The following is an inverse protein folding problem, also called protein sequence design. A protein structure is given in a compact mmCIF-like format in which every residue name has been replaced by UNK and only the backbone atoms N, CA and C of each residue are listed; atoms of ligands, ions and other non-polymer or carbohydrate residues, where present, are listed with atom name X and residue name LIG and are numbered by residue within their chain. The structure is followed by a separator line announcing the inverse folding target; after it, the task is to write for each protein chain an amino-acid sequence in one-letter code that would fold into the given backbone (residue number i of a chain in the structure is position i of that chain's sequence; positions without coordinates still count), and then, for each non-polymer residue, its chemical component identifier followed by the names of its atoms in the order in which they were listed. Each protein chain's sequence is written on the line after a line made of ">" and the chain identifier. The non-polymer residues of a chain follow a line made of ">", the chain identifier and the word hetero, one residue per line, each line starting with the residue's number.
data_IF_261181289208
#
_entry.id   IF_261181289208
#
_cell.length_a   1.000
_cell.length_b   1.000
_cell.length_c   1.000
_cell.angle_alpha   90.00
_cell.angle_beta   90.00
_cell.angle_gamma   90.00
#
_symmetry.space_group_name_H-M   'P 1'
#
loop_
_entity.id
_entity.type
_entity.pdbx_description
1 polymer ?
#
# COMPACT_ATOMS: atom_id res chain seq x y z
N UNK A 1 -8.06 38.51 -18.86
CA UNK A 1 -9.84 37.98 -18.59
C UNK A 1 -9.86 36.89 -19.47
N UNK A 2 -8.62 36.31 -20.17
CA UNK A 2 -9.05 34.81 -20.96
C UNK A 2 -9.43 33.69 -20.41
N UNK A 3 -8.68 33.38 -19.05
CA UNK A 3 -8.92 32.15 -18.84
C UNK A 3 -9.68 31.53 -17.68
N UNK A 4 -10.54 32.66 -17.24
CA UNK A 4 -12.15 32.23 -17.32
C UNK A 4 -13.25 32.26 -18.16
N UNK A 5 -13.06 32.81 -19.48
CA UNK A 5 -13.72 32.38 -20.96
C UNK A 5 -13.50 30.82 -21.52
N UNK A 6 -12.38 30.62 -21.12
CA UNK A 6 -11.80 28.99 -21.38
C UNK A 6 -12.33 28.14 -20.51
N UNK A 7 -11.90 28.41 -19.04
CA UNK A 7 -13.21 27.49 -18.18
C UNK A 7 -14.32 26.83 -18.49
N UNK A 8 -14.92 28.07 -19.17
CA UNK A 8 -16.55 27.93 -19.50
C UNK A 8 -16.86 27.22 -20.45
N UNK A 9 -16.06 27.32 -21.76
CA UNK A 9 -15.54 26.81 -22.83
C UNK A 9 -15.61 25.25 -22.29
N UNK A 10 -14.33 24.42 -21.92
CA UNK A 10 -13.83 23.49 -21.60
C UNK A 10 -15.64 22.40 -20.75
N UNK A 11 -15.71 23.61 -19.44
CA UNK A 11 -17.01 22.94 -19.13
C UNK A 11 -18.35 22.06 -19.74
N UNK A 12 -17.81 23.17 -21.08
CA UNK A 12 -19.46 22.88 -21.67
C UNK A 12 -19.48 22.03 -22.99
N UNK A 13 -17.72 21.80 -23.19
CA UNK A 13 -17.36 20.54 -24.26
C UNK A 13 -17.26 19.27 -23.49
N UNK A 14 -17.03 19.45 -21.89
CA UNK A 14 -17.02 17.92 -21.07
C UNK A 14 -18.60 17.52 -21.10
N UNK A 15 -19.63 18.48 -20.78
CA UNK A 15 -21.02 18.22 -20.86
C UNK A 15 -21.49 17.87 -21.88
N UNK A 16 -21.20 18.48 -22.69
CA UNK A 16 -20.89 17.69 -24.20
C UNK A 16 -21.25 16.41 -24.85
N UNK A 17 -20.64 15.64 -23.66
CA UNK A 17 -19.64 14.03 -24.34
C UNK A 17 -20.15 13.43 -22.97
N UNK A 18 -21.05 13.44 -22.23
CA UNK A 18 -21.31 12.66 -20.95
C UNK A 18 -20.68 11.36 -20.64
N UNK A 19 -20.93 10.68 -21.44
CA UNK A 19 -20.59 8.83 -21.63
C UNK A 19 -18.95 9.09 -21.52
N UNK A 20 -18.55 9.64 -22.76
CA UNK A 20 -17.16 9.50 -22.61
C UNK A 20 -16.53 10.51 -21.72
N UNK A 21 -16.70 11.63 -20.62
CA UNK A 21 -16.08 12.17 -19.75
C UNK A 21 -16.50 11.45 -18.59
N UNK A 22 -17.76 10.78 -18.27
CA UNK A 22 -18.12 9.63 -17.32
C UNK A 22 -17.33 8.45 -16.94
N UNK A 23 -17.14 7.79 -18.74
CA UNK A 23 -16.26 6.78 -18.51
C UNK A 23 -14.54 7.07 -18.09
N UNK A 24 -14.04 7.97 -18.45
CA UNK A 24 -12.70 8.75 -18.30
C UNK A 24 -12.42 8.85 -16.91
N UNK A 25 -13.39 9.83 -16.35
CA UNK A 25 -13.20 10.32 -14.70
C UNK A 25 -13.39 8.98 -13.82
N UNK A 26 -14.42 8.05 -13.98
CA UNK A 26 -14.36 6.92 -13.65
C UNK A 26 -13.15 6.23 -13.12
N UNK A 27 -12.56 5.74 -14.62
CA UNK A 27 -11.40 5.47 -14.64
C UNK A 27 -10.07 5.78 -14.11
N UNK A 28 -9.70 7.39 -13.99
CA UNK A 28 -8.85 7.98 -12.88
C UNK A 28 -9.14 7.86 -11.34
N UNK A 29 -10.57 7.63 -11.18
CA UNK A 29 -10.83 7.14 -9.63
C UNK A 29 -10.81 5.97 -8.96
N UNK A 30 -10.73 5.06 -9.72
CA UNK A 30 -10.75 3.67 -9.37
C UNK A 30 -8.71 3.49 -9.36
N UNK A 31 -8.49 4.22 -10.91
CA UNK A 31 -7.11 4.09 -10.54
C UNK A 31 -6.21 4.46 -9.55
N UNK A 32 -6.61 5.41 -9.20
CA UNK A 32 -5.82 6.41 -8.08
C UNK A 32 -5.99 5.81 -6.88
N UNK A 33 -7.60 5.29 -6.47
CA UNK A 33 -8.66 4.78 -5.20
C UNK A 33 -7.65 3.47 -5.03
N UNK A 34 -7.37 2.68 -5.64
CA UNK A 34 -6.88 1.13 -5.79
C UNK A 34 -5.20 1.28 -5.48
N UNK A 35 -4.54 2.17 -6.00
CA UNK A 35 -3.17 2.71 -5.38
C UNK A 35 -2.99 3.07 -4.00
N UNK A 36 -3.75 3.89 -3.71
CA UNK A 36 -4.00 4.38 -2.14
C UNK A 36 -4.58 3.60 -0.95
N UNK A 37 -5.52 2.19 -1.72
CA UNK A 37 -5.61 1.37 -0.92
C UNK A 37 -4.78 0.45 -0.65
N UNK A 38 -4.10 0.06 -1.72
CA UNK A 38 -2.91 -1.01 -1.85
C UNK A 38 -1.96 -0.36 -0.77
N UNK A 39 -1.20 0.82 -1.09
CA UNK A 39 -0.67 1.53 -0.09
C UNK A 39 -0.95 1.42 1.40
N UNK A 40 -2.02 2.07 1.80
CA UNK A 40 -2.04 2.78 2.71
C UNK A 40 -2.10 0.58 3.73
N UNK A 41 -2.56 -0.18 2.97
CA UNK A 41 -2.43 -1.91 3.29
C UNK A 41 -0.91 -1.59 3.48
N UNK A 42 0.06 -2.25 2.72
CA UNK A 42 1.46 -2.48 2.61
C UNK A 42 1.92 -1.27 3.89
N UNK A 43 1.91 -0.31 3.70
CA UNK A 43 2.15 0.95 5.37
C UNK A 43 1.76 -0.06 6.77
N UNK A 44 0.50 -0.22 6.78
CA UNK A 44 -0.20 -0.71 8.11
C UNK A 44 0.40 -1.98 8.38
N UNK A 45 0.36 -2.89 7.18
CA UNK A 45 0.94 -4.18 7.59
C UNK A 45 2.51 -4.36 7.80
N UNK A 46 3.36 -3.30 7.38
CA UNK A 46 4.77 -2.77 7.68
C UNK A 46 4.51 -2.57 9.29
N UNK A 47 3.94 -1.67 9.54
CA UNK A 47 4.17 -0.98 11.09
C UNK A 47 3.28 -1.97 11.84
N UNK A 48 2.60 -2.82 11.78
CA UNK A 48 1.95 -4.09 12.48
C UNK A 48 3.27 -4.81 12.64
N UNK A 49 4.18 -5.39 11.85
CA UNK A 49 5.27 -6.18 11.81
C UNK A 49 6.26 -5.73 12.85
N UNK A 50 6.67 -4.45 12.48
CA UNK A 50 7.50 -3.48 13.52
C UNK A 50 6.98 -3.43 14.50
N UNK A 51 5.78 -2.93 14.96
CA UNK A 51 5.13 -3.00 16.27
C UNK A 51 5.62 -4.42 17.29
N UNK A 52 5.02 -5.31 16.49
CA UNK A 52 5.49 -7.02 16.84
C UNK A 52 6.98 -7.07 16.94
N UNK A 53 7.59 -6.70 16.08
CA UNK A 53 8.99 -6.64 16.38
C UNK A 53 10.11 -5.75 17.61
N UNK A 54 9.12 -4.56 17.79
CA UNK A 54 9.77 -3.66 18.68
C UNK A 54 9.38 -4.38 20.26
N UNK A 55 8.13 -4.82 20.16
CA UNK A 55 7.53 -5.76 21.38
C UNK A 55 8.30 -6.92 22.02
N UNK A 56 9.06 -7.85 20.89
CA UNK A 56 9.93 -8.43 21.48
C UNK A 56 10.95 -8.12 21.99
N UNK A 57 11.59 -6.59 21.93
CA UNK A 57 12.67 -5.66 22.01
C UNK A 57 13.67 -5.97 21.62
N UNK A 58 14.81 -4.80 21.74
CA UNK A 58 15.80 -4.75 21.00
C UNK A 58 16.69 -5.18 20.98
N UNK A 59 16.83 -6.43 21.99
CA UNK A 59 17.71 -7.16 22.40
C UNK A 59 17.44 -8.85 22.55
N UNK A 60 17.43 -9.32 21.12
CA UNK A 60 16.54 -10.53 20.84
C UNK A 60 18.40 -11.78 21.01
N UNK A 61 17.86 -12.29 21.91
CA UNK A 61 19.04 -13.29 22.48
C UNK A 61 18.49 -14.83 21.91
N UNK A 62 19.01 -14.97 20.61
CA UNK A 62 17.93 -16.58 20.19
C UNK A 62 19.69 -17.44 20.74
N UNK A 63 19.02 -18.37 21.57
CA UNK A 63 19.95 -19.05 22.06
C UNK A 63 19.50 -20.57 21.03
N UNK A 64 20.34 -21.11 20.27
CA UNK A 64 19.78 -22.39 19.13
C UNK A 64 20.92 -22.92 20.15
N UNK A 65 20.45 -24.35 21.11
CA UNK A 65 20.63 -25.56 21.49
C UNK A 65 21.56 -26.01 20.52
N UNK A 66 22.37 -26.38 20.64
CA UNK A 66 23.22 -27.39 19.46
C UNK A 66 22.86 -28.84 20.10
N UNK A 67 22.53 -29.43 18.56
CA UNK A 67 22.32 -30.93 18.98
C UNK A 67 23.49 -31.52 19.65
N UNK A 68 22.79 -31.88 20.48
CA UNK A 68 23.77 -32.47 21.51
C UNK A 68 23.92 -34.16 21.13
N UNK A 69 24.90 -34.36 20.26
CA UNK A 69 25.01 -35.76 19.55
C UNK A 69 25.20 -36.44 20.52
N UNK A 70 24.40 -36.99 21.17
CA UNK A 70 24.59 -38.02 21.59
C UNK A 70 25.51 -39.37 21.43
N UNK A 71 26.48 -39.02 21.10
CA UNK A 71 27.29 -40.31 20.84
C UNK A 71 27.39 -41.15 21.60
N UNK A 72 26.65 -42.60 21.46
CA UNK A 72 26.09 -43.57 22.06
C UNK A 72 27.94 -44.69 22.34
N UNK A 73 27.67 -43.89 23.82
CA UNK A 73 29.03 -45.09 23.88
C UNK A 73 28.77 -46.72 24.36
N UNK A 74 29.09 -46.93 23.40
CA UNK A 74 29.09 -48.69 22.95
C UNK A 74 29.88 -48.96 24.48
N UNK A 75 28.93 -49.76 25.17
CA UNK A 75 29.03 -51.08 26.39
C UNK A 75 28.49 -52.18 25.46
#
# INVERSE_FOLDING_TARGET
>A
MKVFSSLGIAVKALLSHKTRTFLASLGVLIGIGSVIVMVAIGKGSQKEVMDVIAGMGENLITINAGEMKRRGGRL
#
